data_IF_820615864907
#
_entry.id   IF_820615864907
#
_cell.length_a   1.000
_cell.length_b   1.000
_cell.length_c   1.000
_cell.angle_alpha   90.00
_cell.angle_beta   90.00
_cell.angle_gamma   90.00
#
_symmetry.space_group_name_H-M   'P 1'
#
loop_
_entity.id
_entity.type
_entity.pdbx_description
1 polymer ?
#
# COMPACT_ATOMS: atom_id res chain seq x y z
N UNK A 1 -0.11 32.01 40.07
CA UNK A 1 -0.19 30.69 40.18
C UNK A 1 -1.84 30.84 39.27
N UNK A 2 -1.81 30.35 38.12
CA UNK A 2 -2.98 30.70 36.79
C UNK A 2 -3.44 29.95 36.72
N UNK A 3 -4.49 29.28 37.20
CA UNK A 3 -5.21 28.05 36.80
C UNK A 3 -6.38 28.37 35.96
N UNK A 4 -6.53 27.99 34.99
CA UNK A 4 -7.20 28.09 33.61
C UNK A 4 -8.29 26.83 33.59
N UNK A 5 -9.46 27.81 34.26
CA UNK A 5 -10.92 26.79 34.65
C UNK A 5 -11.48 26.85 33.13
N UNK A 6 -11.25 26.13 32.17
CA UNK A 6 -12.42 26.20 30.62
C UNK A 6 -13.60 25.86 31.16
N UNK A 7 -14.62 26.59 30.89
CA UNK A 7 -16.23 26.95 31.69
C UNK A 7 -16.43 25.80 30.41
N UNK A 8 -16.81 24.40 30.56
CA UNK A 8 -17.47 23.33 29.59
C UNK A 8 -18.79 23.78 29.70
N UNK A 9 -19.39 24.58 29.01
CA UNK A 9 -20.85 24.70 28.71
C UNK A 9 -21.67 23.88 28.30
N UNK A 10 -21.68 22.83 28.32
CA UNK A 10 -22.33 21.65 27.30
C UNK A 10 -23.98 21.48 26.94
N UNK A 11 -24.17 22.27 26.55
CA UNK A 11 -25.82 22.31 25.47
C UNK A 11 -26.53 20.69 27.13
N UNK A 12 -28.16 21.75 27.10
CA UNK A 12 -28.59 20.44 27.95
C UNK A 12 -28.99 19.39 26.89
N UNK A 13 -29.12 19.21 25.74
CA UNK A 13 -29.28 17.87 25.31
C UNK A 13 -27.75 17.13 25.68
N UNK A 14 -26.72 17.53 25.63
CA UNK A 14 -25.46 16.72 25.13
C UNK A 14 -25.46 16.31 27.29
N UNK A 15 -25.80 16.67 27.57
CA UNK A 15 -25.89 16.63 28.98
C UNK A 15 -26.88 15.38 29.27
N UNK A 16 -27.61 15.36 28.89
CA UNK A 16 -29.09 13.77 28.45
C UNK A 16 -28.20 12.92 28.11
N UNK A 17 -27.44 12.89 26.69
CA UNK A 17 -27.01 11.91 26.25
C UNK A 17 -26.03 11.44 27.08
N UNK A 18 -24.97 11.87 27.37
CA UNK A 18 -23.89 11.78 28.58
C UNK A 18 -24.73 11.28 29.77
N UNK A 19 -25.55 11.44 30.28
CA UNK A 19 -26.32 10.72 31.60
C UNK A 19 -27.13 9.17 30.89
N UNK A 20 -27.10 9.58 30.12
CA UNK A 20 -27.96 8.02 29.44
C UNK A 20 -26.69 6.99 29.51
N UNK A 21 -25.93 7.87 28.82
CA UNK A 21 -24.51 7.23 28.36
C UNK A 21 -23.87 6.39 29.73
N UNK A 22 -23.53 7.34 30.27
CA UNK A 22 -22.76 6.67 32.14
C UNK A 22 -23.77 5.89 32.72
N UNK A 23 -25.12 5.95 32.44
CA UNK A 23 -25.63 4.47 33.26
C UNK A 23 -25.54 3.09 32.17
N UNK A 24 -25.98 3.56 31.19
CA UNK A 24 -25.45 2.28 30.25
C UNK A 24 -24.02 1.73 30.63
N UNK A 25 -23.33 2.35 30.56
CA UNK A 25 -22.12 1.66 30.88
C UNK A 25 -21.92 1.50 32.14
N UNK A 26 -22.29 2.43 33.22
CA UNK A 26 -22.48 1.09 34.69
C UNK A 26 -23.33 0.12 34.39
N UNK A 27 -24.21 -0.36 34.01
CA UNK A 27 -24.78 -1.52 33.55
C UNK A 27 -23.51 -2.31 32.55
N UNK A 28 -23.34 -2.01 31.49
CA UNK A 28 -22.19 -3.04 31.12
C UNK A 28 -20.73 -3.23 32.00
N UNK A 29 -20.69 -2.27 32.63
CA UNK A 29 -19.23 -2.47 33.55
C UNK A 29 -19.73 -3.95 34.81
N UNK A 30 -21.15 -3.70 35.17
CA UNK A 30 -21.60 -4.51 36.17
C UNK A 30 -22.28 -5.83 35.28
N UNK A 31 -22.03 -6.42 34.25
CA UNK A 31 -22.61 -7.51 33.42
C UNK A 31 -20.87 -7.91 32.72
N UNK A 32 -20.00 -7.04 32.61
CA UNK A 32 -18.51 -7.55 32.05
C UNK A 32 -17.41 -6.57 32.90
N UNK A 33 -17.11 -6.66 34.18
CA UNK A 33 -15.97 -5.94 35.10
C UNK A 33 -15.11 -5.19 33.65
N UNK A 34 -14.52 -6.09 32.67
CA UNK A 34 -13.94 -5.85 31.43
C UNK A 34 -13.77 -5.08 30.52
N UNK A 35 -15.07 -4.52 30.58
CA UNK A 35 -15.85 -4.02 29.31
C UNK A 35 -15.51 -2.05 29.35
N UNK A 36 -15.05 -1.88 27.65
CA UNK A 36 -14.84 -0.85 27.45
C UNK A 36 -15.03 0.19 26.56
N UNK A 37 -16.44 0.83 26.94
CA UNK A 37 -17.25 1.30 25.62
C UNK A 37 -16.26 1.86 24.41
N UNK A 38 -15.19 2.49 24.67
CA UNK A 38 -14.36 3.47 23.81
C UNK A 38 -14.12 1.68 22.94
N UNK A 39 -13.37 1.27 23.50
CA UNK A 39 -12.95 -0.04 22.54
C UNK A 39 -14.24 -0.76 21.92
N UNK A 40 -15.17 -0.70 22.27
CA UNK A 40 -16.89 -1.48 21.97
C UNK A 40 -16.87 -0.52 20.80
N UNK A 41 -17.10 0.43 20.68
CA UNK A 41 -17.27 1.27 20.04
C UNK A 41 -16.45 1.57 18.58
N UNK A 42 -15.37 1.05 18.78
CA UNK A 42 -14.28 1.76 17.77
C UNK A 42 -14.58 0.91 16.65
N UNK A 43 -14.97 -0.29 15.89
CA UNK A 43 -15.36 -0.75 15.05
C UNK A 43 -16.47 -0.08 13.89
N UNK A 44 -17.84 0.04 15.27
CA UNK A 44 -18.50 1.22 14.65
C UNK A 44 -18.11 2.44 13.75
N UNK A 45 -16.99 3.29 14.46
CA UNK A 45 -16.30 4.26 14.66
C UNK A 45 -15.57 4.36 12.93
N UNK A 46 -14.63 3.02 12.89
CA UNK A 46 -13.47 2.75 11.71
C UNK A 46 -14.52 2.44 10.21
N UNK A 47 -15.16 1.30 10.88
CA UNK A 47 -16.47 1.73 9.68
C UNK A 47 -16.75 2.59 8.98
N UNK A 48 -17.37 3.71 10.48
CA UNK A 48 -18.45 4.91 9.59
C UNK A 48 -17.41 6.10 8.73
N UNK A 49 -16.31 5.91 9.69
CA UNK A 49 -15.15 6.96 9.20
C UNK A 49 -14.67 6.30 7.19
N UNK A 50 -14.82 5.28 6.72
CA UNK A 50 -14.65 4.44 5.80
C UNK A 50 -15.88 4.67 4.93
N UNK A 51 -17.03 4.58 5.38
CA UNK A 51 -17.86 3.97 4.08
C UNK A 51 -19.28 5.50 4.66
N UNK A 52 -19.21 5.68 5.34
CA UNK A 52 -20.15 7.45 4.89
C UNK A 52 -19.60 8.38 4.11
N UNK A 53 -20.68 8.76 3.81
CA UNK A 53 -20.70 9.78 2.40
C UNK A 53 -20.27 11.34 2.73
N UNK A 54 -20.91 11.62 4.17
CA UNK A 54 -20.38 12.93 4.42
C UNK A 54 -19.26 13.45 3.90
N UNK A 55 -19.53 14.23 3.73
CA UNK A 55 -18.05 15.41 3.25
C UNK A 55 -16.90 15.57 4.96
N UNK A 56 -17.50 16.17 5.18
CA UNK A 56 -16.49 16.27 6.58
C UNK A 56 -16.07 14.89 7.17
N UNK A 57 -16.45 13.81 6.92
CA UNK A 57 -16.30 12.51 7.64
C UNK A 57 -15.24 11.61 6.77
N UNK A 58 -15.17 12.30 5.48
CA UNK A 58 -14.49 12.20 4.11
C UNK A 58 -12.95 12.93 3.96
N UNK A 59 -13.12 14.61 3.94
CA UNK A 59 -12.33 15.04 4.43
C UNK A 59 -11.27 14.61 5.87
N UNK A 60 -12.03 14.50 7.02
CA UNK A 60 -11.37 13.59 7.73
C UNK A 60 -10.59 12.44 7.65
N UNK A 61 -10.79 11.50 6.86
CA UNK A 61 -10.48 10.19 6.45
C UNK A 61 -9.16 10.40 5.56
N UNK A 62 -8.90 11.19 4.45
CA UNK A 62 -7.92 11.62 3.83
C UNK A 62 -7.16 12.62 4.56
N UNK A 63 -7.26 13.31 5.54
CA UNK A 63 -6.45 14.15 6.87
C UNK A 63 -5.77 12.88 7.65
N UNK A 64 -6.52 11.88 8.02
CA UNK A 64 -6.37 11.12 8.35
C UNK A 64 -5.02 9.80 8.29
N UNK A 65 -5.22 9.76 6.69
CA UNK A 65 -4.31 8.99 6.01
C UNK A 65 -3.37 9.97 5.34
N UNK A 66 -3.69 10.96 5.40
CA UNK A 66 -2.73 11.91 4.73
C UNK A 66 -1.65 12.63 5.57
N UNK A 67 -0.48 12.38 5.78
CA UNK A 67 -0.25 13.95 6.48
C UNK A 67 1.28 14.06 5.85
N UNK A 68 1.49 15.32 6.03
CA UNK A 68 2.82 15.88 5.39
C UNK A 68 3.42 15.27 4.04
N UNK A 69 2.31 15.60 3.15
CA UNK A 69 1.91 14.77 1.91
C UNK A 69 2.24 13.00 1.49
N UNK A 70 2.47 12.08 2.96
CA UNK A 70 3.21 11.28 2.70
C UNK A 70 1.40 9.83 3.27
N UNK A 71 1.14 9.06 2.69
CA UNK A 71 0.15 7.83 3.26
C UNK A 71 0.79 7.62 4.24
N UNK A 72 -0.53 7.09 5.44
CA UNK A 72 -0.03 6.31 6.19
C UNK A 72 -0.44 5.23 6.60
N UNK A 73 -0.32 4.39 5.62
CA UNK A 73 -0.37 3.08 5.40
C UNK A 73 -1.00 2.19 6.87
N UNK A 74 -0.03 2.39 7.96
CA UNK A 74 -0.59 1.83 9.37
C UNK A 74 -2.41 2.11 9.82
N UNK A 75 -2.60 3.74 9.30
CA UNK A 75 -3.70 4.08 9.77
C UNK A 75 -5.13 3.69 8.47
N UNK A 76 -4.85 3.58 7.82
CA UNK A 76 -5.77 2.64 6.85
C UNK A 76 -5.85 1.11 7.08
N UNK A 77 -4.67 0.53 7.63
CA UNK A 77 -4.82 -0.81 7.95
C UNK A 77 -5.28 -1.30 9.12
N UNK A 78 -5.37 -0.18 9.72
CA UNK A 78 -5.99 -0.39 11.52
C UNK A 78 -7.67 -0.20 11.43
N UNK A 79 -7.79 0.78 10.36
CA UNK A 79 -9.46 1.12 10.36
C UNK A 79 -9.77 -0.13 9.27
N UNK A 80 -8.88 -0.77 8.31
CA UNK A 80 -9.78 -1.85 7.87
C UNK A 80 -9.80 -3.04 8.81
N UNK A 81 -8.83 -3.08 9.58
CA UNK A 81 -8.64 -4.57 10.36
C UNK A 81 -9.64 -3.74 11.66
N UNK A 82 -10.21 -3.01 11.80
CA UNK A 82 -11.29 -2.68 13.28
C UNK A 82 -13.00 -2.26 12.08
N UNK A 83 -12.99 -1.86 11.29
CA UNK A 83 -14.17 -1.80 10.40
C UNK A 83 -14.58 -2.91 9.82
N UNK A 84 -14.10 -4.00 9.50
CA UNK A 84 -14.25 -4.89 9.36
C UNK A 84 -15.08 -6.13 10.13
N UNK A 85 -14.25 -5.56 11.80
CA UNK A 85 -15.27 -6.03 12.88
C UNK A 85 -16.50 -6.18 12.95
N UNK A 86 -17.18 -5.29 12.56
CA UNK A 86 -18.50 -4.99 11.77
C UNK A 86 -19.12 -6.19 10.81
N UNK A 87 -20.18 -6.42 11.26
CA UNK A 87 -20.80 -7.47 10.37
C UNK A 87 -21.48 -7.14 8.74
N UNK A 88 -21.61 -5.94 8.77
CA UNK A 88 -22.28 -4.88 7.39
C UNK A 88 -21.00 -3.97 7.25
N UNK A 89 -19.70 -4.60 7.40
CA UNK A 89 -18.33 -4.07 6.62
C UNK A 89 -18.47 -4.16 5.28
N UNK A 90 -18.37 -3.46 4.18
CA UNK A 90 -18.02 -3.19 2.17
C UNK A 90 -16.98 -3.01 2.16
N UNK A 91 -15.91 -3.47 1.77
CA UNK A 91 -14.85 -2.77 1.53
C UNK A 91 -15.00 -1.77 -0.11
N UNK A 92 -16.40 -2.63 -0.87
CA UNK A 92 -16.11 -1.90 -1.99
C UNK A 92 -17.13 -0.31 -1.37
N UNK A 93 -17.84 -0.23 -0.26
CA UNK A 93 -18.10 0.97 0.25
C UNK A 93 -17.30 1.76 0.88
N UNK A 94 -16.14 1.19 1.63
CA UNK A 94 -15.32 1.74 2.37
C UNK A 94 -14.55 2.59 1.39
N UNK A 95 -14.14 2.04 -0.06
CA UNK A 95 -13.22 2.87 -1.12
C UNK A 95 -14.28 3.84 -2.01
N UNK A 96 -15.36 3.98 -1.76
CA UNK A 96 -16.25 4.49 -2.90
C UNK A 96 -15.94 6.61 -2.29
N UNK A 97 -16.08 6.80 -1.16
CA UNK A 97 -15.70 8.61 -0.48
C UNK A 97 -14.98 8.85 -0.83
N UNK A 98 -13.40 7.91 -1.34
CA UNK A 98 -11.78 8.31 -1.70
C UNK A 98 -11.61 8.64 -2.98
N UNK A 99 -12.91 7.57 -3.13
CA UNK A 99 -12.52 7.57 -5.38
C UNK A 99 -13.30 8.32 -5.74
N UNK A 100 -14.27 8.79 -5.29
CA UNK A 100 -15.25 9.70 -5.48
C UNK A 100 -14.50 11.20 -5.82
N UNK A 101 -13.81 11.47 -4.84
CA UNK A 101 -12.77 12.65 -4.41
C UNK A 101 -11.72 12.84 -5.76
N UNK A 102 -10.81 11.22 -5.39
CA UNK A 102 -9.97 11.40 -6.53
C UNK A 102 -10.14 11.24 -7.80
N UNK A 103 -11.82 11.16 -8.36
CA UNK A 103 -12.05 11.02 -9.48
C UNK A 103 -12.85 12.46 -9.91
N UNK A 104 -13.15 13.14 -9.14
CA UNK A 104 -14.18 15.03 -9.16
C UNK A 104 -12.97 15.74 -9.62
N UNK A 105 -13.81 17.10 -10.32
CA UNK A 105 -12.69 18.02 -10.80
C UNK A 105 -11.63 18.74 -9.67
N UNK A 106 -12.25 18.68 -8.55
CA UNK A 106 -11.19 19.15 -7.96
C UNK A 106 -10.44 18.20 -6.87
N UNK A 107 -10.72 17.29 -7.51
CA UNK A 107 -9.36 16.16 -6.43
C UNK A 107 -7.93 16.25 -6.76
N UNK A 108 -7.61 17.70 -7.48
CA UNK A 108 -5.89 17.50 -8.20
C UNK A 108 -5.08 17.39 -7.08
N UNK A 109 -5.47 17.49 -5.62
CA UNK A 109 -4.51 18.02 -4.80
C UNK A 109 -4.76 15.92 -4.07
N UNK A 110 -5.37 15.14 -4.25
CA UNK A 110 -5.59 13.52 -3.76
C UNK A 110 -4.91 13.39 -5.01
N UNK A 111 -4.92 13.52 -5.96
CA UNK A 111 -4.40 12.74 -7.44
C UNK A 111 -3.14 12.77 -7.16
N UNK A 112 -2.27 14.21 -7.22
CA UNK A 112 -1.16 14.08 -6.77
C UNK A 112 -0.65 13.03 -5.00
N UNK A 113 -0.71 13.43 -4.72
CA UNK A 113 -0.62 12.41 -3.50
C UNK A 113 -0.60 10.97 -3.44
N UNK A 114 -1.78 10.66 -4.39
CA UNK A 114 -1.69 9.30 -4.34
C UNK A 114 -0.75 8.62 -5.55
N UNK A 115 -0.78 9.73 -6.90
CA UNK A 115 0.40 9.75 -7.68
C UNK A 115 1.91 9.24 -7.03
N UNK A 116 1.96 9.92 -6.16
CA UNK A 116 3.47 10.41 -5.42
C UNK A 116 3.36 8.58 -4.22
N UNK A 117 2.50 8.43 -3.55
CA UNK A 117 2.10 6.95 -2.71
C UNK A 117 2.53 5.86 -3.80
N UNK A 118 1.47 6.10 -5.01
CA UNK A 118 2.05 4.36 -6.03
C UNK A 118 3.06 4.29 -6.54
N UNK A 119 4.08 5.28 -6.95
CA UNK A 119 5.12 5.60 -7.12
C UNK A 119 6.27 5.02 -5.99
N UNK A 120 6.05 5.02 -4.66
CA UNK A 120 6.71 4.92 -3.57
C UNK A 120 6.56 3.05 -3.39
N UNK A 121 5.29 3.33 -3.73
CA UNK A 121 4.80 1.72 -3.18
C UNK A 121 5.28 0.84 -5.09
N UNK A 122 5.44 1.25 -5.69
CA UNK A 122 6.39 0.54 -6.82
C UNK A 122 7.72 0.22 -6.74
N UNK A 123 8.48 1.81 -6.24
CA UNK A 123 9.39 1.28 -5.32
C UNK A 123 10.32 0.21 -4.64
N UNK A 124 9.17 -0.04 -3.45
CA UNK A 124 9.04 -0.85 -2.23
C UNK A 124 8.98 -1.71 -3.18
N UNK A 125 7.80 -2.49 -3.70
CA UNK A 125 7.52 -3.65 -4.30
C UNK A 125 9.05 -3.88 -5.37
N UNK A 126 9.66 -3.53 -6.42
CA UNK A 126 10.81 -3.60 -6.84
C UNK A 126 11.95 -3.92 -5.97
N UNK A 127 11.76 -3.03 -4.75
CA UNK A 127 13.23 -3.25 -3.90
C UNK A 127 13.00 -4.60 -2.90
N UNK A 128 11.83 -4.85 -2.85
CA UNK A 128 11.41 -6.37 -2.23
C UNK A 128 11.56 -7.28 -2.57
N UNK A 129 11.29 -7.37 -4.48
CA UNK A 129 11.76 -8.61 -4.73
C UNK A 129 12.93 -8.41 -5.39
N UNK A 130 13.84 -7.92 -5.49
CA UNK A 130 15.12 -7.66 -5.48
C UNK A 130 15.61 -8.29 -4.28
N UNK A 131 15.58 -7.93 -2.87
CA UNK A 131 16.11 -8.11 -1.77
C UNK A 131 15.79 -10.06 -1.59
N UNK A 132 14.28 -10.09 -1.44
CA UNK A 132 14.13 -11.60 -1.47
C UNK A 132 15.03 -12.25 -1.97
N UNK A 133 14.85 -12.03 -3.58
CA UNK A 133 15.79 -12.73 -4.66
C UNK A 133 17.04 -13.03 -4.35
N UNK A 134 17.90 -11.66 -3.84
CA UNK A 134 19.07 -11.76 -3.41
C UNK A 134 19.77 -12.85 -2.34
N UNK A 135 18.57 -12.82 -1.13
CA UNK A 135 18.85 -14.24 -0.29
C UNK A 135 18.41 -15.58 -0.68
N UNK A 136 17.63 -15.71 -1.58
CA UNK A 136 17.72 -16.76 -2.50
C UNK A 136 18.63 -17.36 -3.46
N UNK A 137 19.98 -16.65 -4.14
CA UNK A 137 20.52 -16.50 -5.24
C UNK A 137 21.38 -17.20 -4.05
N UNK A 138 22.32 -18.28 -5.34
CA UNK A 138 23.05 -19.11 -5.07
C UNK A 138 24.85 -18.18 -4.84
N UNK A 139 25.67 -18.37 -3.93
CA UNK A 139 26.91 -17.04 -4.05
C UNK A 139 27.34 -16.59 -5.64
N UNK A 140 27.40 -17.65 -6.40
CA UNK A 140 27.99 -17.03 -7.42
C UNK A 140 27.26 -16.19 -8.76
N UNK A 141 25.73 -15.98 -8.37
CA UNK A 141 24.91 -14.89 -8.79
C UNK A 141 24.75 -13.86 -7.64
N UNK A 142 25.03 -13.38 -6.42
CA UNK A 142 24.88 -12.47 -5.84
C UNK A 142 26.11 -11.27 -6.32
N UNK A 143 27.20 -11.86 -6.56
CA UNK A 143 27.84 -11.15 -7.50
C UNK A 143 27.88 -10.41 -8.92
N UNK A 144 26.92 -10.87 -9.14
CA UNK A 144 26.23 -10.60 -10.99
C UNK A 144 25.30 -9.40 -10.81
N UNK A 145 24.38 -9.61 -9.86
CA UNK A 145 22.81 -8.34 -9.51
C UNK A 145 23.79 -7.60 -8.73
N UNK A 146 24.56 -7.71 -7.79
CA UNK A 146 25.03 -6.77 -6.90
C UNK A 146 26.57 -6.09 -6.82
N UNK A 147 27.36 -5.57 -8.11
CA UNK A 147 28.57 -5.34 -7.52
C UNK A 147 28.82 -4.49 -6.60
N UNK A 148 29.16 -5.04 -5.13
CA UNK A 148 28.89 -4.11 -4.11
C UNK A 148 30.21 -3.04 -3.59
N UNK A 149 30.10 -2.27 -4.73
CA UNK A 149 30.19 -0.96 -3.97
C UNK A 149 29.81 -0.39 -4.02
N UNK A 150 29.54 0.82 -2.84
CA UNK A 150 28.84 1.53 -2.01
C UNK A 150 28.02 2.68 -2.91
N UNK A 151 28.40 2.79 -4.39
CA UNK A 151 28.78 3.82 -5.23
C UNK A 151 27.02 3.21 -6.69
N UNK A 152 27.04 1.60 -6.45
CA UNK A 152 26.26 1.11 -7.53
C UNK A 152 24.75 1.57 -7.12
N UNK A 153 23.46 1.92 -8.66
CA UNK A 153 22.99 2.49 -9.08
C UNK A 153 21.28 1.81 -7.82
N UNK A 154 21.85 1.17 -6.62
CA UNK A 154 21.15 1.10 -5.81
C UNK A 154 21.44 1.19 -4.51
N UNK A 155 22.65 2.15 -4.11
CA UNK A 155 22.94 2.32 -2.77
C UNK A 155 22.21 3.18 -2.34
N UNK A 156 21.29 2.49 -1.33
CA UNK A 156 20.60 2.78 -0.59
C UNK A 156 20.94 2.54 1.07
N UNK A 157 20.97 2.98 2.31
CA UNK A 157 20.77 2.77 3.62
C UNK A 157 20.22 2.04 4.00
N UNK A 158 20.76 1.22 4.78
CA UNK A 158 20.01 -0.57 5.72
C UNK A 158 18.55 -0.20 6.45
N UNK A 159 18.50 1.14 6.88
CA UNK A 159 17.62 1.82 7.42
C UNK A 159 16.21 2.25 6.08
N UNK A 160 16.68 2.67 5.04
CA UNK A 160 16.26 3.37 3.80
C UNK A 160 15.25 1.50 3.42
N UNK A 161 15.96 0.83 2.97
CA UNK A 161 15.65 -0.99 2.76
C UNK A 161 14.66 -1.35 3.28
N UNK A 162 14.98 -1.70 4.80
CA UNK A 162 13.88 -2.08 6.22
C UNK A 162 12.47 -1.33 5.82
N UNK A 163 12.56 0.44 5.48
CA UNK A 163 11.28 0.85 5.51
C UNK A 163 10.57 0.52 3.98
N UNK A 164 11.40 0.65 2.75
CA UNK A 164 10.88 -0.35 1.40
C UNK A 164 10.08 -1.54 2.17
N UNK A 165 10.71 -2.23 2.83
CA UNK A 165 10.27 -3.65 2.71
C UNK A 165 9.05 -3.84 3.71
N UNK A 166 8.95 -3.11 4.92
CA UNK A 166 7.69 -3.12 5.72
C UNK A 166 6.78 -2.28 4.83
N UNK A 167 7.08 -1.29 3.94
CA UNK A 167 6.26 -0.75 3.70
C UNK A 167 5.25 -1.68 2.21
N UNK A 168 5.72 -2.08 2.15
CA UNK A 168 5.88 -3.72 0.66
C UNK A 168 4.69 -4.38 1.67
N UNK A 169 5.03 -4.63 2.40
CA UNK A 169 4.45 -5.78 3.58
C UNK A 169 3.41 -5.23 4.02
N UNK A 170 3.01 -3.77 4.44
CA UNK A 170 1.69 -2.78 4.84
C UNK A 170 0.84 -3.32 3.93
N UNK A 171 1.17 -2.93 2.51
CA UNK A 171 0.10 -2.71 1.57
C UNK A 171 -0.04 -4.26 1.05
N UNK A 172 0.53 -5.55 0.99
CA UNK A 172 -0.07 -6.57 1.33
C UNK A 172 -0.82 -7.15 1.94
N UNK A 173 -0.89 -6.17 3.52
CA UNK A 173 -1.81 -7.02 4.56
C UNK A 173 -3.40 -5.75 4.16
N UNK A 174 -2.92 -4.97 3.64
CA UNK A 174 -4.20 -3.90 3.52
C UNK A 174 -4.83 -4.66 2.19
N UNK A 175 -4.13 -4.96 1.23
CA UNK A 175 -4.95 -5.86 -0.03
C UNK A 175 -5.87 -7.37 0.00
N UNK A 176 -5.14 -7.92 1.49
CA UNK A 176 -5.51 -8.94 2.37
C UNK A 176 -6.77 -8.54 2.70
N UNK A 177 -6.84 -7.56 3.76
CA UNK A 177 -7.91 -7.32 4.31
C UNK A 177 -8.95 -6.82 3.64
N UNK A 178 -9.18 -6.18 2.22
CA UNK A 178 -9.84 -5.56 1.33
C UNK A 178 -10.34 -6.71 0.67
N UNK A 179 -9.69 -7.97 0.31
CA UNK A 179 -9.44 -9.09 -0.62
C UNK A 179 -10.86 -9.88 0.28
N UNK A 180 -10.72 -9.68 1.74
CA UNK A 180 -11.35 -10.61 2.59
C UNK A 180 -13.16 -10.13 2.86
N UNK A 181 -13.43 -8.89 2.34
CA UNK A 181 -14.94 -8.76 2.02
C UNK A 181 -15.57 -9.08 0.79
N UNK A 182 -16.86 -10.32 1.39
CA UNK A 182 -17.46 -10.50 0.45
C UNK A 182 -17.58 -9.89 -1.28
N UNK A 183 -17.58 -8.55 -1.21
CA UNK A 183 -17.79 -7.73 -2.68
C UNK A 183 -16.61 -6.80 -2.89
N UNK A 184 -15.87 -7.06 -2.55
CA UNK A 184 -14.75 -6.59 -3.15
C UNK A 184 -13.98 -6.98 -4.39
N UNK A 185 -13.98 -6.37 -5.37
CA UNK A 185 -13.32 -6.66 -6.84
C UNK A 185 -12.65 -5.64 -7.39
N UNK A 186 -11.36 -6.63 -7.80
CA UNK A 186 -10.28 -5.55 -8.36
C UNK A 186 -10.59 -4.53 -9.35
N UNK A 187 -11.62 -4.70 -9.61
CA UNK A 187 -11.94 -3.79 -10.65
C UNK A 187 -12.50 -2.14 -9.99
N UNK A 188 -12.67 -2.53 -8.91
CA UNK A 188 -12.61 -1.41 -7.26
C UNK A 188 -11.62 -0.10 -8.14
N UNK A 189 -10.37 -0.67 -8.22
CA UNK A 189 -8.90 0.08 -8.41
C UNK A 189 -9.24 0.71 -9.51
N UNK A 190 -9.72 0.26 -10.53
CA UNK A 190 -9.45 0.90 -11.91
C UNK A 190 -9.64 2.38 -12.40
N UNK A 191 -10.41 3.08 -11.24
CA UNK A 191 -10.25 4.27 -11.45
C UNK A 191 -8.65 5.09 -10.70
N UNK A 192 -8.39 4.38 -9.90
CA UNK A 192 -7.33 4.49 -9.20
C UNK A 192 -5.73 4.47 -10.55
N UNK A 193 -5.74 3.24 -11.27
CA UNK A 193 -5.13 2.87 -12.18
C UNK A 193 -5.58 4.00 -13.27
N UNK A 194 -6.40 5.01 -13.95
CA UNK A 194 -6.68 5.89 -15.24
C UNK A 194 -6.24 6.65 -14.55
N UNK A 195 -5.99 7.65 -13.01
CA UNK A 195 -5.06 8.82 -12.44
C UNK A 195 -3.89 8.31 -12.96
N UNK A 196 -3.11 7.25 -12.67
CA UNK A 196 -1.69 6.83 -12.72
C UNK A 196 -1.52 6.69 -14.33
N UNK A 197 -2.34 6.75 -15.28
CA UNK A 197 -1.90 6.56 -16.54
C UNK A 197 -2.11 8.14 -17.46
N UNK A 198 -2.62 9.10 -16.08
CA UNK A 198 -2.06 10.44 -17.21
C UNK A 198 -1.35 11.13 -17.00
N UNK A 199 -1.15 12.27 -17.85
CA UNK A 199 0.48 13.00 -18.17
C UNK A 199 1.49 13.11 -17.51
N UNK A 200 0.46 13.90 -15.89
CA UNK A 200 1.19 13.96 -14.78
C UNK A 200 1.64 13.05 -13.97
N UNK A 201 1.07 11.75 -14.12
CA UNK A 201 1.66 10.41 -13.20
C UNK A 201 2.90 10.10 -14.28
N UNK A 202 2.98 10.14 -15.33
CA UNK A 202 3.74 9.84 -16.04
C UNK A 202 5.35 10.43 -15.75
N UNK A 203 4.70 11.88 -15.74
CA UNK A 203 5.91 12.53 -15.34
C UNK A 203 6.99 12.10 -14.56
N UNK A 204 5.82 11.94 -12.99
CA UNK A 204 6.33 11.84 -12.06
C UNK A 204 7.16 10.53 -11.77
N UNK A 205 6.44 9.35 -12.66
CA UNK A 205 6.70 7.95 -12.33
C UNK A 205 7.72 7.48 -14.11
N UNK A 206 8.23 8.68 -14.63
CA UNK A 206 9.20 8.63 -15.69
C UNK A 206 10.54 8.16 -14.58
N UNK A 207 10.94 8.36 -13.79
CA UNK A 207 11.95 7.94 -13.05
C UNK A 207 12.20 6.62 -12.40
N UNK A 208 10.84 6.32 -12.28
CA UNK A 208 10.79 4.80 -11.65
C UNK A 208 10.65 3.30 -12.90
N UNK A 209 10.01 3.84 -14.05
CA UNK A 209 9.64 3.28 -15.63
C UNK A 209 11.27 2.72 -16.08
N UNK A 210 12.06 3.96 -16.08
CA UNK A 210 13.54 3.50 -16.37
C UNK A 210 13.75 2.67 -16.07
N UNK A 211 14.23 2.76 -14.87
CA UNK A 211 15.27 0.95 -14.51
C UNK A 211 14.12 -0.19 -14.58
N UNK A 212 12.73 -0.29 -14.86
CA UNK A 212 12.14 -1.53 -15.25
C UNK A 212 12.25 -1.85 -16.51
N UNK A 213 12.32 -1.21 -17.39
CA UNK A 213 12.22 -1.08 -19.11
C UNK A 213 13.35 -1.53 -19.46
N UNK A 214 15.11 -1.35 -19.17
CA UNK A 214 16.22 -1.09 -19.42
C UNK A 214 16.66 -2.67 -18.74
N UNK A 215 15.90 -2.77 -17.42
CA UNK A 215 16.29 -4.43 -16.76
C UNK A 215 16.11 -5.70 -17.79
N UNK A 216 14.40 -5.42 -18.37
CA UNK A 216 14.00 -6.37 -19.59
C UNK A 216 14.47 -6.64 -20.53
N UNK A 217 14.74 -5.28 -21.55
CA UNK A 217 15.69 -5.39 -22.44
C UNK A 217 17.32 -5.56 -22.57
N UNK A 218 17.71 -5.87 -20.96
CA UNK A 218 18.94 -6.44 -21.03
C UNK A 218 18.61 -7.64 -21.44
N UNK A 219 17.85 -8.17 -20.59
CA UNK A 219 17.37 -9.56 -20.87
C UNK A 219 16.96 -10.16 -22.01
N UNK A 220 16.35 -9.44 -22.92
CA UNK A 220 16.09 -10.14 -24.12
C UNK A 220 16.70 -9.95 -24.83
N UNK A 221 17.97 -8.88 -24.80
CA UNK A 221 19.43 -8.71 -25.97
C UNK A 221 20.17 -9.98 -25.63
N UNK A 222 20.00 -10.06 -24.30
CA UNK A 222 21.00 -11.56 -23.98
C UNK A 222 20.14 -12.94 -24.57
N UNK A 223 18.62 -13.05 -24.41
CA UNK A 223 18.41 -14.54 -24.80
C UNK A 223 18.20 -14.29 -26.28
N UNK A 224 18.41 -13.06 -27.01
CA UNK A 224 18.50 -13.31 -28.58
C UNK A 224 19.50 -13.27 -29.55
N UNK A 225 20.88 -13.15 -28.24
CA UNK A 225 22.20 -13.21 -28.66
C UNK A 225 22.71 -14.79 -28.69
N UNK A 226 22.11 -15.36 -27.35
CA UNK A 226 22.40 -16.50 -26.65
C UNK A 226 21.57 -17.35 -27.64
N UNK A 227 20.77 -17.32 -28.36
CA UNK A 227 20.39 -18.48 -29.68
C UNK A 227 21.26 -18.23 -30.50
N UNK A 228 21.72 -17.59 -31.10
CA UNK A 228 22.67 -18.03 -32.22
C UNK A 228 24.36 -18.21 -32.58
N UNK A 229 24.15 -18.48 -30.71
CA UNK A 229 25.99 -18.86 -30.52
C UNK A 229 26.21 -20.71 -30.63
N UNK A 230 25.31 -21.27 -30.51
CA UNK A 230 24.77 -22.82 -30.28
C UNK A 230 24.50 -23.69 -31.37
N UNK A 231 24.84 -22.62 -32.69
CA UNK A 231 24.25 -23.99 -34.03
C UNK A 231 25.80 -23.59 -34.80
N UNK A 232 27.14 -23.21 -35.18
CA UNK A 232 28.26 -23.53 -35.83
C UNK A 232 29.19 -23.92 -35.57
N UNK A 233 29.13 -25.26 -34.59
CA UNK A 233 30.28 -25.53 -34.09
C UNK A 233 30.20 -27.07 -34.81
N UNK A 234 30.52 -27.63 -35.66
CA UNK A 234 30.83 -29.01 -35.80
C UNK A 234 30.36 -30.37 -36.52
N UNK A 235 29.60 -29.56 -37.41
CA UNK A 235 29.03 -31.04 -38.64
C UNK A 235 30.10 -32.14 -39.30
N UNK A 236 31.41 -32.21 -38.61
CA UNK A 236 32.53 -32.00 -39.30
C UNK A 236 33.88 -33.33 -38.47
N UNK A 237 33.02 -34.72 -38.59
CA UNK A 237 33.49 -35.62 -38.48
C UNK A 237 33.21 -36.80 -39.69
N UNK A 238 33.78 -37.05 -40.89
CA UNK A 238 33.25 -37.62 -41.91
C UNK A 238 34.29 -39.24 -41.78
N UNK A 239 33.20 -40.04 -41.67
CA UNK A 239 33.53 -41.60 -42.34
C UNK A 239 34.59 -41.88 -43.24
N UNK A 240 35.89 -42.35 -43.18
CA UNK A 240 36.03 -43.11 -44.12
C UNK A 240 37.42 -43.97 -43.14
N UNK A 241 36.91 -45.44 -43.59
CA UNK A 241 37.70 -46.50 -44.35
C UNK A 241 38.75 -47.16 -43.04
N UNK A 242 38.82 -48.63 -43.42
CA UNK A 242 39.36 -49.69 -42.79
C UNK A 242 40.44 -50.22 -44.00
N UNK A 243 41.23 -51.31 -44.07
CA UNK A 243 42.35 -52.20 -44.10
C UNK A 243 43.64 -51.79 -44.43
N UNK A 244 44.77 -52.04 -44.53
CA UNK A 244 45.19 -53.34 -44.39
C UNK A 244 46.04 -53.54 -42.68
#
# INVERSE_FOLDING_TARGET
MFSWSLPLTVPAYYALILRSLTVLEGLALYADPNFKVLAASYPYFAKRLLTDPNPYLRDALIELLFKDAKFRWNRLENLLAQGKKDRDFSAKEALQPVLKVLLSPDGEELRTLVIKEAVRVSEAFTIGTISSTYQALPDFMRNLVFNANANGPLAMSETELQSMIELRDQVIRVWGLLRTSNDFEPTLLLPILQVLQQPEARRLGGRVVGGITQRLAARFLQQVLRVQTSSSSLLWTGNIEVHS
#
